data_IF_733637504553
#
_entry.id   IF_733637504553
#
_cell.length_a   1.000
_cell.length_b   1.000
_cell.length_c   1.000
_cell.angle_alpha   90.00
_cell.angle_beta   90.00
_cell.angle_gamma   90.00
#
_symmetry.space_group_name_H-M   'P 1'
#
loop_
_entity.id
_entity.type
_entity.pdbx_description
1 polymer ?
#
# COMPACT_ATOMS: atom_id res chain seq x y z
N UNK A 1 -11.94 23.27 -18.72
CA UNK A 1 -10.76 22.51 -18.80
C UNK A 1 -10.14 23.45 -17.22
N UNK A 2 -9.79 22.54 -16.57
CA UNK A 2 -9.33 22.67 -15.40
C UNK A 2 -7.72 22.13 -15.27
N UNK A 3 -7.32 23.41 -15.99
CA UNK A 3 -5.56 23.73 -15.08
C UNK A 3 -5.28 23.61 -14.32
N UNK A 4 -4.65 23.07 -13.52
CA UNK A 4 -4.16 23.33 -12.49
C UNK A 4 -3.45 24.75 -12.06
N UNK A 5 -3.94 25.99 -11.36
CA UNK A 5 -3.74 27.34 -10.96
C UNK A 5 -2.28 27.23 -11.14
N UNK A 6 -1.63 28.62 -11.53
CA UNK A 6 -0.26 28.08 -11.48
C UNK A 6 0.32 29.06 -10.06
N UNK A 7 -0.48 29.30 -9.70
CA UNK A 7 -0.25 29.71 -8.23
C UNK A 7 -0.48 28.67 -6.92
N UNK A 8 -0.97 27.42 -7.34
CA UNK A 8 -1.18 26.33 -6.81
C UNK A 8 0.31 25.97 -6.46
N UNK A 9 1.24 25.68 -7.67
CA UNK A 9 2.58 25.42 -7.23
C UNK A 9 3.28 26.36 -6.09
N UNK A 10 3.05 27.55 -5.67
CA UNK A 10 3.72 27.96 -4.64
C UNK A 10 3.18 28.04 -3.09
N UNK A 11 1.72 27.21 -2.95
CA UNK A 11 1.12 26.66 -1.81
C UNK A 11 1.37 25.18 -1.29
N UNK A 12 2.46 25.72 0.14
CA UNK A 12 2.72 24.08 0.57
C UNK A 12 1.58 23.86 0.98
N UNK A 13 0.92 22.76 0.36
CA UNK A 13 -0.16 21.28 0.39
C UNK A 13 -0.72 20.36 0.52
N UNK A 14 -0.77 19.49 1.44
CA UNK A 14 -1.35 18.16 1.15
C UNK A 14 -2.43 17.83 1.76
N UNK A 15 -3.01 16.72 0.63
CA UNK A 15 -4.17 16.13 0.68
C UNK A 15 -4.27 15.14 1.65
N UNK A 16 -5.22 15.29 2.61
CA UNK A 16 -5.59 13.99 3.82
C UNK A 16 -5.94 12.86 2.95
N UNK A 17 -6.69 13.09 1.74
CA UNK A 17 -7.10 11.35 1.36
C UNK A 17 -5.81 11.16 0.44
N UNK A 18 -4.48 11.26 0.26
CA UNK A 18 -3.79 10.83 -0.25
C UNK A 18 -2.19 10.26 0.71
N UNK A 19 -2.28 10.76 2.06
CA UNK A 19 -1.35 10.71 2.85
C UNK A 19 -2.18 9.21 4.10
N UNK A 20 -3.53 9.12 4.04
CA UNK A 20 -4.49 8.57 4.95
C UNK A 20 -4.48 6.95 3.75
N UNK A 21 -4.54 6.21 4.90
CA UNK A 21 -4.59 4.79 4.48
C UNK A 21 -5.70 4.01 4.94
N UNK A 22 -6.83 4.81 4.87
CA UNK A 22 -8.42 5.01 4.57
C UNK A 22 -8.64 6.15 3.58
N UNK A 23 -9.25 4.63 2.61
CA UNK A 23 -9.70 5.85 1.28
C UNK A 23 -11.22 5.85 1.79
N UNK A 24 -11.68 6.99 1.79
CA UNK A 24 -13.15 7.11 1.35
C UNK A 24 -14.24 8.36 1.59
N UNK A 25 -15.02 8.53 1.23
CA UNK A 25 -15.61 9.99 1.22
C UNK A 25 -15.38 11.18 2.44
N UNK A 26 -15.48 12.64 2.22
CA UNK A 26 -15.45 13.24 3.68
C UNK A 26 -16.72 12.92 4.16
N UNK A 27 -17.76 12.57 3.54
CA UNK A 27 -19.28 12.30 4.65
C UNK A 27 -18.92 11.72 5.25
N UNK A 28 -18.61 9.90 5.00
CA UNK A 28 -18.60 8.84 5.35
C UNK A 28 -17.32 9.25 6.34
N UNK A 29 -16.58 9.67 6.51
CA UNK A 29 -15.42 10.02 7.31
C UNK A 29 -16.10 10.96 8.61
N UNK A 30 -16.56 12.05 8.15
CA UNK A 30 -17.69 13.02 9.18
C UNK A 30 -18.53 11.80 9.92
N UNK A 31 -19.34 11.30 8.99
CA UNK A 31 -20.18 10.25 9.70
C UNK A 31 -19.44 9.52 10.78
N UNK A 32 -18.44 8.68 10.69
CA UNK A 32 -17.96 7.79 11.41
C UNK A 32 -16.71 8.90 12.85
N UNK A 33 -16.89 9.50 12.44
CA UNK A 33 -16.62 10.77 13.63
C UNK A 33 -17.20 11.24 14.72
N UNK A 34 -18.83 11.07 13.94
CA UNK A 34 -19.55 11.81 15.05
C UNK A 34 -20.36 13.71 14.59
N UNK A 35 -19.14 13.65 13.21
CA UNK A 35 -19.76 14.85 13.11
C UNK A 35 -20.95 14.96 12.28
N UNK A 36 -21.31 16.72 12.28
CA UNK A 36 -22.50 17.26 11.44
C UNK A 36 -22.26 16.96 10.19
N UNK A 37 -23.54 15.64 9.44
CA UNK A 37 -23.47 15.95 8.40
C UNK A 37 -24.65 16.54 7.46
N UNK A 38 -24.18 17.51 6.42
CA UNK A 38 -24.84 18.71 6.03
C UNK A 38 -24.68 18.07 4.59
N UNK A 39 -25.60 18.25 3.78
CA UNK A 39 -26.09 17.95 1.93
C UNK A 39 -26.19 19.51 1.52
N UNK A 40 -25.57 19.91 0.34
CA UNK A 40 -26.19 21.20 -0.24
C UNK A 40 -27.67 21.37 -0.94
N UNK A 41 -27.31 19.56 -1.48
CA UNK A 41 -28.72 19.13 -2.31
C UNK A 41 -28.24 20.24 -3.88
N UNK A 42 -27.17 20.98 -4.01
CA UNK A 42 -27.21 21.31 -5.32
C UNK A 42 -25.92 20.75 -6.12
N UNK A 43 -26.16 20.61 -7.48
CA UNK A 43 -25.49 20.39 -8.69
C UNK A 43 -23.97 21.20 -8.38
N UNK A 44 -22.92 20.17 -8.43
CA UNK A 44 -21.69 20.90 -7.90
C UNK A 44 -21.07 21.89 -9.80
N UNK A 45 -21.53 21.38 -10.78
CA UNK A 45 -21.53 21.63 -12.30
C UNK A 45 -21.65 23.10 -12.25
N UNK A 46 -22.88 23.27 -11.56
CA UNK A 46 -24.02 24.66 -11.77
C UNK A 46 -23.59 25.93 -11.08
N UNK A 47 -23.79 27.35 -11.28
CA UNK A 47 -23.51 28.57 -10.50
C UNK A 47 -25.20 27.97 -9.34
N UNK A 48 -23.96 28.73 -8.46
CA UNK A 48 -25.36 29.02 -7.10
C UNK A 48 -26.34 29.89 -7.09
N UNK A 49 -27.20 30.04 -7.02
CA UNK A 49 -28.63 31.26 -7.03
C UNK A 49 -27.82 31.90 -5.85
N UNK A 50 -27.76 33.29 -5.63
CA UNK A 50 -27.38 34.51 -4.46
C UNK A 50 -28.30 34.25 -3.48
N UNK A 51 -29.50 33.80 -3.54
CA UNK A 51 -30.24 33.32 -2.22
C UNK A 51 -29.76 32.15 -1.45
N UNK A 52 -29.04 31.19 -1.99
CA UNK A 52 -28.55 30.33 -1.74
C UNK A 52 -27.11 30.27 -0.92
N UNK A 53 -26.27 31.13 -1.04
CA UNK A 53 -24.63 31.67 -1.11
C UNK A 53 -24.31 31.18 0.45
N UNK A 54 -25.33 32.16 1.30
CA UNK A 54 -24.98 31.75 3.03
C UNK A 54 -25.09 30.11 3.47
N UNK A 55 -26.27 29.41 2.75
CA UNK A 55 -26.78 27.84 3.11
C UNK A 55 -25.23 27.60 2.24
N UNK A 56 -24.62 27.74 1.29
CA UNK A 56 -23.26 27.00 0.52
C UNK A 56 -22.11 27.34 1.10
N UNK A 57 -21.86 28.30 1.77
CA UNK A 57 -21.00 29.43 2.86
C UNK A 57 -20.84 28.12 4.11
N UNK A 58 -21.90 28.20 4.83
CA UNK A 58 -22.44 27.52 6.23
C UNK A 58 -22.23 25.48 5.55
N UNK A 59 -22.22 25.09 4.38
CA UNK A 59 -21.80 23.73 3.72
C UNK A 59 -20.39 23.62 3.71
N UNK A 60 -19.98 24.97 2.99
CA UNK A 60 -18.33 24.91 3.03
C UNK A 60 -17.58 25.04 4.05
N UNK A 61 -17.86 25.93 5.03
CA UNK A 61 -17.26 25.42 6.54
C UNK A 61 -17.79 24.34 7.08
N UNK A 62 -18.27 23.44 7.32
CA UNK A 62 -18.48 22.37 7.80
C UNK A 62 -17.60 21.03 7.46
N UNK A 63 -17.54 20.79 5.51
CA UNK A 63 -16.40 20.22 5.27
C UNK A 63 -15.26 20.73 5.35
N UNK A 64 -14.90 21.96 5.78
CA UNK A 64 -14.18 22.31 6.90
C UNK A 64 -13.43 21.70 7.84
N UNK A 65 -14.62 22.42 8.56
CA UNK A 65 -14.33 21.26 10.17
C UNK A 65 -14.32 19.78 9.79
N UNK A 66 -14.85 19.33 8.99
CA UNK A 66 -14.93 17.61 9.16
C UNK A 66 -13.50 17.38 8.39
N UNK A 67 -13.38 17.96 7.45
CA UNK A 67 -11.57 18.01 6.96
C UNK A 67 -10.63 18.05 8.47
N UNK A 68 -10.35 18.80 9.23
CA UNK A 68 -9.72 19.19 10.05
C UNK A 68 -9.78 17.68 11.19
N UNK A 69 -11.09 17.86 11.38
CA UNK A 69 -11.01 15.97 12.21
C UNK A 69 -10.79 14.90 11.77
N UNK A 70 -10.89 14.83 10.02
CA UNK A 70 -10.10 13.71 9.42
C UNK A 70 -8.84 13.80 9.73
N UNK A 71 -7.92 15.02 9.69
CA UNK A 71 -6.93 15.38 9.84
C UNK A 71 -6.21 14.81 11.28
N UNK A 72 -7.05 15.32 12.34
CA UNK A 72 -6.59 14.98 13.50
C UNK A 72 -7.06 13.43 13.89
N UNK A 73 -7.65 12.77 13.29
CA UNK A 73 -7.41 11.20 13.51
C UNK A 73 -6.80 10.33 12.69
N UNK A 74 -6.25 11.17 11.76
CA UNK A 74 -5.22 10.12 11.22
C UNK A 74 -3.52 11.35 11.33
N UNK A 75 -3.16 11.63 12.12
CA UNK A 75 -2.35 12.14 12.88
C UNK A 75 -0.52 10.80 12.00
N UNK A 76 -1.08 9.61 12.89
CA UNK A 76 -0.06 8.55 12.68
C UNK A 76 -0.09 8.62 11.07
N UNK A 77 -1.09 7.97 10.43
CA UNK A 77 -0.46 8.62 8.94
C UNK A 77 0.55 9.79 7.83
N UNK A 78 0.05 10.47 9.26
CA UNK A 78 0.90 11.92 8.58
C UNK A 78 2.70 11.67 9.60
N UNK A 79 2.52 11.10 10.42
CA UNK A 79 3.64 11.01 10.95
C UNK A 79 4.45 10.18 10.12
N UNK A 80 3.77 9.11 9.84
CA UNK A 80 4.28 8.49 8.54
C UNK A 80 5.03 9.30 7.59
N UNK A 81 3.96 9.82 6.96
CA UNK A 81 4.25 10.96 5.63
C UNK A 81 5.23 11.83 6.15
N UNK A 82 5.62 12.14 7.45
CA UNK A 82 6.94 13.15 7.45
C UNK A 82 8.20 12.30 7.32
N UNK A 83 7.96 11.09 7.73
CA UNK A 83 8.70 10.11 8.15
C UNK A 83 9.62 9.47 6.69
N UNK A 84 8.83 9.55 5.81
CA UNK A 84 8.93 8.77 4.34
C UNK A 84 9.60 10.36 3.65
N UNK A 85 9.03 11.54 3.88
CA UNK A 85 9.53 12.55 3.11
C UNK A 85 10.99 12.67 3.82
N UNK A 86 11.45 12.97 4.80
CA UNK A 86 12.49 13.12 5.27
C UNK A 86 13.81 11.87 4.95
N UNK A 87 13.27 10.19 4.88
CA UNK A 87 14.25 9.55 3.99
C UNK A 87 14.46 9.41 3.17
N UNK A 88 13.67 10.34 2.26
CA UNK A 88 14.12 10.38 1.04
C UNK A 88 14.55 11.96 0.26
N UNK A 89 14.82 12.79 1.23
CA UNK A 89 15.02 14.56 1.34
C UNK A 89 14.16 14.75 -0.10
N UNK A 90 12.82 14.87 0.37
CA UNK A 90 11.61 14.88 -0.35
C UNK A 90 10.69 16.45 0.70
N UNK A 91 9.54 16.41 0.14
CA UNK A 91 8.56 17.13 0.86
C UNK A 91 7.56 16.22 1.29
N UNK A 92 6.81 16.83 2.29
CA UNK A 92 5.26 16.03 2.55
C UNK A 92 4.22 16.38 2.00
N UNK A 93 4.39 17.10 0.72
CA UNK A 93 3.18 17.33 -0.56
C UNK A 93 4.00 16.99 -1.43
N UNK A 94 4.97 15.84 -1.45
CA UNK A 94 4.90 14.85 -2.18
C UNK A 94 4.28 13.77 -1.52
N UNK A 95 3.32 12.92 -3.38
CA UNK A 95 2.40 12.09 -3.20
C UNK A 95 3.37 10.63 -2.62
N UNK A 96 2.45 9.63 -1.90
CA UNK A 96 2.78 8.57 -1.49
C UNK A 96 3.50 7.61 -2.45
N UNK A 97 3.26 7.50 -3.40
CA UNK A 97 4.11 6.80 -4.89
C UNK A 97 5.32 7.87 -4.97
N UNK A 98 5.43 8.74 -4.67
CA UNK A 98 7.15 9.75 -5.34
C UNK A 98 7.71 9.27 -4.17
N UNK A 99 7.12 9.52 -2.94
CA UNK A 99 8.13 9.42 -1.84
C UNK A 99 8.41 7.75 -1.70
N UNK A 100 7.24 6.68 -2.30
CA UNK A 100 8.16 5.29 -1.98
C UNK A 100 8.92 4.85 -3.35
N UNK A 101 8.73 5.93 -4.36
CA UNK A 101 9.16 5.58 -5.57
C UNK A 101 10.89 5.86 -5.43
N UNK A 102 11.25 6.86 -4.80
CA UNK A 102 11.90 7.45 -4.82
C UNK A 102 13.20 6.69 -3.31
N UNK A 103 12.36 6.06 -2.58
CA UNK A 103 12.73 5.19 -1.06
C UNK A 103 13.43 3.97 -1.79
N UNK A 104 13.06 3.61 -2.90
CA UNK A 104 13.31 2.21 -3.34
C UNK A 104 14.38 2.56 -4.65
N UNK A 105 14.21 3.57 -5.89
CA UNK A 105 14.70 3.99 -6.85
C UNK A 105 16.01 4.86 -6.78
N UNK A 106 15.88 5.87 -6.07
CA UNK A 106 16.52 7.17 -5.78
C UNK A 106 16.29 7.79 -7.00
N UNK A 107 17.03 8.51 -7.68
CA UNK A 107 17.29 8.94 -8.64
C UNK A 107 16.30 8.85 -10.03
N UNK A 108 16.68 7.35 -10.12
CA UNK A 108 16.83 6.47 -11.60
C UNK A 108 14.83 6.71 -11.66
N UNK A 109 14.16 7.13 -12.93
CA UNK A 109 13.33 7.37 -13.24
C UNK A 109 12.61 6.51 -14.66
N UNK A 110 14.00 5.40 -14.56
CA UNK A 110 13.24 4.54 -15.60
C UNK A 110 13.79 3.21 -15.45
N UNK A 111 13.51 3.02 -13.89
CA UNK A 111 13.81 1.42 -13.93
C UNK A 111 13.80 0.25 -14.38
N UNK A 112 14.76 -0.47 -14.71
CA UNK A 112 14.13 -1.73 -15.08
C UNK A 112 13.75 -2.57 -14.04
N UNK A 113 12.58 -3.08 -14.08
CA UNK A 113 11.62 -4.42 -13.70
C UNK A 113 11.84 -5.61 -14.12
N UNK A 114 11.89 -6.42 -13.36
CA UNK A 114 12.00 -8.15 -13.73
C UNK A 114 10.89 -8.92 -13.84
N UNK A 115 10.24 -9.34 -14.79
CA UNK A 115 8.99 -10.32 -15.24
C UNK A 115 9.76 -11.89 -14.65
N UNK A 116 9.04 -12.87 -13.72
CA UNK A 116 9.29 -13.75 -13.15
C UNK A 116 8.26 -14.76 -14.10
N UNK A 117 8.61 -15.80 -14.68
CA UNK A 117 7.57 -17.05 -15.11
C UNK A 117 7.88 -17.78 -13.59
N UNK A 118 6.22 -17.77 -13.44
CA UNK A 118 5.85 -18.62 -12.31
C UNK A 118 5.77 -20.14 -12.81
N UNK A 119 5.45 -20.23 -13.62
CA UNK A 119 6.09 -21.71 -14.20
C UNK A 119 6.81 -22.75 -14.03
N UNK A 120 8.03 -21.64 -13.92
CA UNK A 120 9.33 -21.93 -13.66
C UNK A 120 9.94 -22.18 -12.18
N UNK A 121 9.15 -21.46 -11.31
CA UNK A 121 9.32 -21.66 -9.98
C UNK A 121 8.10 -22.77 -9.24
N UNK A 122 7.08 -22.89 -10.32
CA UNK A 122 6.11 -23.41 -9.41
C UNK A 122 5.76 -24.78 -10.95
N UNK A 123 6.17 -25.85 -10.95
CA UNK A 123 6.45 -26.45 -11.97
C UNK A 123 5.19 -27.33 -11.93
N UNK A 124 3.83 -27.41 -13.03
CA UNK A 124 2.64 -27.46 -13.25
C UNK A 124 1.72 -26.45 -12.58
N UNK A 125 1.91 -25.27 -12.73
CA UNK A 125 1.26 -24.04 -13.15
C UNK A 125 0.90 -23.45 -14.22
N UNK A 126 -0.50 -23.64 -14.53
CA UNK A 126 -1.31 -23.44 -15.80
C UNK A 126 -1.65 -21.98 -15.63
N UNK A 127 -1.81 -21.40 -16.63
CA UNK A 127 -2.86 -20.03 -17.18
C UNK A 127 -4.15 -20.86 -18.23
N UNK A 128 -5.07 -21.76 -17.43
CA UNK A 128 -5.73 -22.51 -18.44
C UNK A 128 -7.47 -22.47 -18.80
N UNK A 129 -7.67 -22.23 -20.39
CA UNK A 129 -8.99 -21.97 -20.51
C UNK A 129 -9.88 -23.19 -19.96
N UNK A 130 -10.67 -23.32 -18.66
CA UNK A 130 -11.92 -24.35 -18.62
C UNK A 130 -13.26 -23.99 -19.45
N UNK A 131 -13.78 -25.16 -18.84
CA UNK A 131 -15.15 -25.30 -19.96
C UNK A 131 -16.61 -23.96 -19.47
N UNK A 132 -16.58 -23.23 -19.05
CA UNK A 132 -16.84 -22.21 -18.78
C UNK A 132 -16.50 -20.50 -19.68
N UNK A 133 -15.69 -21.16 -20.53
CA UNK A 133 -14.76 -20.53 -21.50
C UNK A 133 -13.54 -19.35 -20.40
N UNK A 134 -13.59 -19.46 -19.79
CA UNK A 134 -12.69 -18.53 -18.69
C UNK A 134 -11.41 -18.91 -18.16
N UNK A 135 -10.12 -18.07 -18.11
CA UNK A 135 -8.97 -18.27 -18.02
C UNK A 135 -9.02 -18.71 -16.39
N UNK A 136 -8.58 -19.36 -15.98
CA UNK A 136 -7.91 -19.91 -14.83
C UNK A 136 -6.85 -20.13 -14.20
N UNK A 137 -6.12 -19.87 -12.95
CA UNK A 137 -4.64 -20.30 -12.33
C UNK A 137 -4.82 -21.80 -11.93
N UNK A 138 -4.33 -22.44 -12.29
CA UNK A 138 -4.58 -24.17 -12.09
C UNK A 138 -3.14 -24.48 -12.01
N UNK A 139 -2.89 -25.05 -10.88
CA UNK A 139 -2.10 -25.55 -10.14
C UNK A 139 -2.29 -26.82 -8.98
N UNK A 140 -1.80 -27.72 -9.34
CA UNK A 140 -2.29 -29.11 -8.74
C UNK A 140 -3.39 -29.69 -8.37
N UNK A 141 -4.30 -29.37 -9.50
CA UNK A 141 -5.40 -29.94 -9.99
C UNK A 141 -6.63 -28.95 -8.96
N UNK A 142 -5.95 -27.40 -8.47
CA UNK A 142 -7.16 -26.53 -7.73
C UNK A 142 -6.60 -25.40 -8.46
N UNK A 143 -7.89 -24.74 -8.55
CA UNK A 143 -7.96 -23.19 -9.08
C UNK A 143 -7.69 -22.14 -7.90
N UNK A 144 -6.28 -21.87 -7.93
CA UNK A 144 -5.78 -21.20 -7.10
C UNK A 144 -6.32 -19.37 -7.22
N UNK A 145 -6.82 -19.22 -8.21
CA UNK A 145 -7.71 -17.79 -8.22
C UNK A 145 -6.55 -16.81 -8.52
N UNK A 146 -7.21 -15.51 -8.27
CA UNK A 146 -6.68 -14.40 -8.85
C UNK A 146 -5.85 -12.95 -7.80
N UNK A 147 -6.07 -13.57 -6.10
CA UNK A 147 -6.02 -12.84 -5.71
C UNK A 147 -5.56 -13.80 -4.05
N UNK A 148 -5.14 -14.69 -4.33
CA UNK A 148 -5.12 -15.76 -3.26
C UNK A 148 -5.98 -16.96 -3.11
N UNK A 149 -5.22 -18.02 -2.75
CA UNK A 149 -5.63 -19.18 -2.48
C UNK A 149 -6.62 -19.55 -1.05
N UNK A 150 -7.43 -20.05 -0.90
CA UNK A 150 -8.22 -20.19 -0.08
C UNK A 150 -8.38 -21.28 0.13
N UNK A 151 -8.15 -22.76 1.22
CA UNK A 151 -9.19 -24.16 1.51
C UNK A 151 -9.09 -23.88 2.87
N UNK A 152 -10.42 -24.40 2.98
CA UNK A 152 -11.23 -24.64 4.21
C UNK A 152 -11.64 -25.88 4.38
N UNK A 153 -11.50 -26.87 5.62
CA UNK A 153 -12.60 -28.06 6.06
C UNK A 153 -13.26 -27.77 7.30
N UNK A 154 -14.78 -27.36 7.14
CA UNK A 154 -15.40 -26.89 8.37
C UNK A 154 -15.33 -28.56 9.27
N UNK A 155 -15.37 -27.95 10.44
CA UNK A 155 -15.00 -28.53 11.89
C UNK A 155 -14.63 -28.45 12.86
N UNK A 156 -14.38 -28.72 14.23
CA UNK A 156 -14.01 -28.71 15.61
C UNK A 156 -12.63 -28.90 15.77
N UNK A 157 -11.81 -28.54 15.73
CA UNK A 157 -10.17 -29.11 15.81
C UNK A 157 -9.63 -29.07 17.11
N UNK A 158 -8.41 -29.45 17.56
CA UNK A 158 -8.20 -29.68 18.70
C UNK A 158 -6.41 -29.17 18.73
N UNK A 159 -5.43 -28.77 19.28
CA UNK A 159 -4.57 -29.04 19.53
C UNK A 159 -3.92 -28.16 18.18
N UNK A 160 -4.51 -26.43 17.46
CA UNK A 160 -3.95 -26.37 16.32
C UNK A 160 -2.80 -25.81 16.13
N UNK A 161 -2.25 -25.53 15.63
CA UNK A 161 -0.97 -24.97 15.68
C UNK A 161 -1.33 -24.22 14.12
N UNK A 162 -0.81 -22.65 14.19
CA UNK A 162 -0.93 -21.45 13.64
C UNK A 162 0.26 -20.77 12.74
N UNK A 163 -0.10 -20.84 11.61
CA UNK A 163 1.05 -20.77 10.81
C UNK A 163 0.87 -19.29 9.80
N UNK A 164 2.20 -18.42 10.17
CA UNK A 164 1.84 -17.17 8.76
C UNK A 164 2.89 -16.48 8.60
N UNK A 165 2.26 -16.27 7.06
CA UNK A 165 4.16 -15.74 6.78
C UNK A 165 4.06 -14.27 6.59
N UNK A 166 5.34 -14.34 7.34
CA UNK A 166 5.91 -12.87 7.43
C UNK A 166 6.12 -12.06 6.32
N UNK A 167 4.98 -10.72 6.26
CA UNK A 167 5.02 -10.07 5.22
C UNK A 167 5.25 -10.57 3.69
N UNK A 168 4.23 -11.75 3.32
CA UNK A 168 4.05 -11.84 1.42
C UNK A 168 3.74 -11.32 1.32
N UNK A 169 3.71 -10.40 0.43
CA UNK A 169 3.39 -9.56 -0.59
C UNK A 169 4.96 -9.03 -0.56
N UNK A 170 5.54 -8.62 0.09
CA UNK A 170 7.45 -7.76 -0.24
C UNK A 170 7.80 -8.97 -0.14
N UNK A 171 7.51 -10.08 1.01
CA UNK A 171 8.51 -11.52 0.77
C UNK A 171 8.93 -11.97 -1.03
N UNK A 172 7.34 -12.31 -1.72
CA UNK A 172 7.26 -12.35 -2.55
C UNK A 172 7.69 -11.50 -4.07
N UNK A 173 7.64 -9.65 -3.82
CA UNK A 173 8.77 -8.99 -4.61
C UNK A 173 9.83 -9.53 -4.57
N UNK A 174 10.64 -9.70 -3.18
CA UNK A 174 12.27 -9.99 -3.42
C UNK A 174 12.73 -11.01 -3.78
N UNK A 175 11.96 -11.61 -3.77
CA UNK A 175 12.15 -13.39 -4.09
C UNK A 175 12.07 -13.46 -5.32
N UNK A 176 10.86 -13.18 -5.82
CA UNK A 176 10.80 -12.29 -7.70
C UNK A 176 12.04 -12.06 -8.55
N UNK A 177 13.25 -11.34 -7.81
CA UNK A 177 14.16 -10.09 -8.02
C UNK A 177 13.11 -8.84 -8.30
N UNK A 178 11.97 -8.56 -7.99
CA UNK A 178 11.23 -7.85 -9.34
C UNK A 178 11.37 -6.58 -9.57
N UNK A 179 12.11 -5.34 -8.45
CA UNK A 179 12.47 -4.59 -8.86
C UNK A 179 14.45 -4.49 -9.26
N UNK A 180 14.58 -5.87 -9.91
CA UNK A 180 15.95 -5.95 -10.31
C UNK A 180 17.29 -5.23 -9.46
N UNK A 181 18.25 -4.40 -9.94
CA UNK A 181 19.11 -4.07 -8.68
C UNK A 181 18.42 -3.26 -7.83
N UNK A 182 17.44 -2.96 -7.68
CA UNK A 182 17.08 -1.60 -6.53
C UNK A 182 16.33 -3.14 -5.75
N UNK A 183 15.89 -4.30 -5.89
CA UNK A 183 15.46 -5.27 -5.03
C UNK A 183 16.06 -5.01 -3.48
N UNK A 184 17.44 -4.53 -3.53
CA UNK A 184 17.84 -4.66 -2.06
C UNK A 184 17.50 -3.63 -1.09
N UNK A 185 16.95 -2.53 -2.01
CA UNK A 185 16.66 -1.53 -1.87
C UNK A 185 15.26 -1.64 -0.76
N UNK A 186 14.24 -2.27 -1.19
CA UNK A 186 13.02 -2.60 -1.07
C UNK A 186 13.05 -3.93 -0.02
N UNK A 187 14.24 -5.04 -0.32
CA UNK A 187 14.67 -6.05 1.11
C UNK A 187 15.12 -5.35 2.56
N UNK A 188 15.66 -4.24 2.15
CA UNK A 188 16.33 -2.99 3.65
C UNK A 188 14.80 -2.80 4.05
N UNK A 189 14.21 -1.88 3.57
CA UNK A 189 12.96 -1.80 4.05
C UNK A 189 11.88 -2.68 4.73
N UNK A 190 11.84 -4.15 4.11
CA UNK A 190 11.36 -5.03 4.91
C UNK A 190 12.11 -5.53 6.17
N UNK A 191 13.37 -5.98 6.17
CA UNK A 191 14.11 -6.10 7.32
C UNK A 191 14.24 -5.12 8.57
N UNK A 192 14.18 -3.60 8.34
CA UNK A 192 14.25 -2.63 9.57
C UNK A 192 13.10 -2.78 10.20
N UNK A 193 11.48 -2.78 8.98
CA UNK A 193 10.38 -2.97 9.41
C UNK A 193 10.60 -4.24 10.71
N UNK A 194 11.32 -5.42 10.03
CA UNK A 194 10.96 -6.88 10.94
C UNK A 194 12.32 -6.52 12.14
N UNK A 195 13.58 -6.00 11.95
CA UNK A 195 14.21 -5.42 12.97
C UNK A 195 13.48 -4.70 14.19
N UNK A 196 12.43 -3.14 13.72
CA UNK A 196 11.88 -2.51 14.97
C UNK A 196 11.00 -3.99 15.44
N UNK A 197 10.36 -4.19 14.98
CA UNK A 197 8.80 -5.58 15.53
C UNK A 197 9.81 -6.28 16.68
N UNK A 198 10.75 -6.62 16.24
CA UNK A 198 11.60 -7.76 16.72
C UNK A 198 12.51 -6.69 18.01
N UNK A 199 12.49 -5.60 18.52
CA UNK A 199 13.88 -4.86 19.40
C UNK A 199 14.94 -5.03 18.90
N UNK A 200 15.93 -5.46 17.75
CA UNK A 200 17.01 -5.33 17.19
C UNK A 200 17.12 -4.03 17.02
N UNK A 201 17.76 -3.18 17.83
CA UNK A 201 17.95 -2.00 17.06
C UNK A 201 19.21 -2.00 16.95
N UNK A 202 20.05 -3.09 17.20
CA UNK A 202 21.40 -2.64 16.76
C UNK A 202 21.71 -3.06 15.15
N UNK A 203 20.28 -3.95 14.92
CA UNK A 203 20.41 -4.29 13.27
C UNK A 203 20.08 -3.15 12.58
N UNK A 204 19.56 -2.31 13.51
CA UNK A 204 18.69 -1.05 12.43
C UNK A 204 19.81 -0.04 12.38
N UNK A 205 20.66 0.20 13.22
CA UNK A 205 21.26 0.86 13.59
C UNK A 205 22.70 1.01 12.27
N UNK A 206 22.42 0.36 11.09
CA UNK A 206 23.79 0.81 10.14
C UNK A 206 22.80 1.04 8.65
N UNK A 207 21.48 0.70 9.01
CA UNK A 207 20.73 0.94 7.61
C UNK A 207 19.99 1.94 7.15
N UNK A 208 20.33 2.53 5.59
CA UNK A 208 19.70 3.45 5.43
C UNK A 208 21.13 4.27 5.59
N UNK A 209 22.00 4.15 5.37
CA UNK A 209 23.13 5.15 6.08
C UNK A 209 22.98 6.16 7.25
N UNK A 210 22.58 5.38 7.90
CA UNK A 210 22.16 5.72 9.42
C UNK A 210 20.87 6.76 10.03
N UNK A 211 20.38 7.11 8.71
CA UNK A 211 19.08 7.42 8.28
C UNK A 211 17.90 7.41 9.79
N UNK A 212 18.20 6.42 10.16
CA UNK A 212 16.99 5.43 11.08
C UNK A 212 17.60 5.88 12.60
N UNK A 213 19.16 6.26 12.33
CA UNK A 213 19.29 6.11 14.03
C UNK A 213 18.72 7.07 14.93
N UNK A 214 18.19 8.36 14.31
CA UNK A 214 17.82 9.69 14.57
C UNK A 214 16.36 8.51 15.28
N UNK A 215 15.55 7.97 15.72
CA UNK A 215 14.14 7.30 15.63
C UNK A 215 14.44 6.22 16.81
N UNK A 216 15.76 6.02 16.84
CA UNK A 216 16.09 4.88 17.76
C UNK A 216 15.67 5.26 19.41
N UNK A 217 15.43 6.27 19.75
CA UNK A 217 15.70 6.56 20.93
C UNK A 217 14.40 6.78 21.84
N UNK A 218 13.24 6.68 20.86
CA UNK A 218 12.05 6.70 21.69
C UNK A 218 11.22 5.43 21.13
N UNK A 219 10.51 4.90 22.36
CA UNK A 219 9.71 4.23 21.33
C UNK A 219 8.48 4.02 20.92
N UNK A 220 7.50 5.72 21.07
CA UNK A 220 6.79 6.45 20.01
C UNK A 220 6.77 6.93 18.53
N UNK A 221 8.42 6.93 18.66
CA UNK A 221 8.84 7.81 17.33
C UNK A 221 9.13 6.27 16.75
N UNK A 222 9.77 5.32 16.85
CA UNK A 222 9.84 3.78 16.80
C UNK A 222 8.79 3.28 15.78
N UNK A 223 7.72 3.59 16.78
CA UNK A 223 6.71 2.82 16.12
C UNK A 223 6.30 3.96 15.03
N UNK A 224 6.42 4.88 14.91
CA UNK A 224 5.93 5.51 13.85
C UNK A 224 6.98 5.34 12.63
N UNK A 225 8.05 5.09 12.91
CA UNK A 225 8.91 4.72 12.10
C UNK A 225 8.70 3.32 11.43
N UNK A 226 8.11 2.59 12.21
CA UNK A 226 7.74 0.96 11.69
C UNK A 226 6.05 1.02 10.57
N UNK A 227 5.60 1.83 11.22
CA UNK A 227 4.58 2.37 10.48
C UNK A 227 4.48 2.88 9.33
N UNK A 228 5.64 3.44 9.01
CA UNK A 228 5.71 4.36 8.04
C UNK A 228 6.91 3.39 7.10
N UNK A 229 7.39 2.78 7.59
CA UNK A 229 7.94 1.16 6.10
C UNK A 229 6.86 0.47 6.27
N UNK A 230 5.37 0.51 7.09
CA UNK A 230 4.83 -0.53 6.56
C UNK A 230 3.89 -0.11 5.42
N UNK A 231 3.83 1.47 5.10
CA UNK A 231 2.83 1.88 4.19
C UNK A 231 4.09 1.87 3.29
N UNK A 232 5.25 1.89 3.18
CA UNK A 232 5.93 2.14 2.08
C UNK A 232 5.43 0.80 1.53
N UNK A 233 5.94 -0.57 2.23
CA UNK A 233 5.72 -1.60 1.53
C UNK A 233 4.63 -2.39 0.74
N UNK A 234 3.26 -1.63 1.75
CA UNK A 234 2.07 -1.80 0.94
C UNK A 234 1.82 -1.16 -0.48
N UNK A 235 1.90 -0.20 0.07
CA UNK A 235 2.14 1.19 -1.43
C UNK A 235 2.24 0.36 -2.56
N UNK A 236 3.64 -0.23 -2.55
CA UNK A 236 4.82 -0.55 -3.36
C UNK A 236 3.96 -1.69 -3.80
N UNK A 237 3.38 -2.13 -2.86
CA UNK A 237 2.65 -3.98 -3.81
C UNK A 237 1.51 -3.40 -4.35
N UNK A 238 0.76 -2.16 -3.84
CA UNK A 238 -0.51 -1.74 -4.56
C UNK A 238 -0.71 -1.24 -5.90
N UNK A 239 0.61 -0.48 -6.26
CA UNK A 239 1.41 -0.01 -7.65
C UNK A 239 1.61 -1.02 -8.27
N UNK A 240 2.45 -2.45 -8.19
CA UNK A 240 2.73 -3.27 -8.88
C UNK A 240 1.46 -3.85 -9.81
N UNK A 241 0.38 -3.69 -8.64
CA UNK A 241 -0.90 -4.50 -9.27
C UNK A 241 -2.26 -3.21 -9.62
N UNK A 242 -1.70 -1.80 -9.98
CA UNK A 242 -2.50 -0.70 -10.39
C UNK A 242 -2.82 -1.02 -11.58
N UNK A 243 -4.04 -0.63 -11.85
CA UNK A 243 -4.89 -0.59 -13.16
C UNK A 243 -4.12 0.85 -13.75
N UNK A 244 -3.58 1.74 -13.61
CA UNK A 244 -2.59 3.04 -14.04
C UNK A 244 -1.54 2.83 -14.30
N UNK A 245 -0.79 3.09 -15.28
CA UNK A 245 1.06 2.94 -15.55
C UNK A 245 1.75 3.62 -14.51
N UNK A 246 2.52 2.89 -14.31
CA UNK A 246 3.40 3.54 -13.23
C UNK A 246 4.64 2.72 -13.08
N UNK A 247 5.91 3.70 -12.11
CA UNK A 247 7.30 3.15 -12.40
C UNK A 247 7.07 2.10 -11.86
N UNK A 248 6.23 1.06 -11.12
CA UNK A 248 6.47 0.08 -10.19
C UNK A 248 5.60 -1.03 -11.00
N UNK A 249 4.90 -1.08 -12.35
CA UNK A 249 4.46 -1.62 -12.85
C UNK A 249 5.09 -2.04 -14.05
N UNK A 250 5.41 -3.50 -13.92
CA UNK A 250 5.80 -4.22 -14.87
C UNK A 250 4.93 -4.34 -16.49
N UNK A 251 5.00 -4.12 -17.50
CA UNK A 251 3.70 -4.33 -18.47
C UNK A 251 3.20 -5.73 -18.81
N UNK A 252 4.08 -6.88 -18.63
CA UNK A 252 3.49 -8.56 -18.31
C UNK A 252 3.06 -8.59 -17.19
N UNK A 253 2.85 -7.77 -16.21
CA UNK A 253 2.18 -7.60 -14.97
C UNK A 253 0.62 -7.33 -14.80
N UNK A 254 -0.18 -8.04 -15.79
CA UNK A 254 -1.73 -8.06 -15.64
C UNK A 254 -2.72 -8.70 -15.09
N UNK A 255 -2.35 -9.57 -14.52
CA UNK A 255 -2.79 -10.58 -13.49
C UNK A 255 -2.39 -10.58 -11.96
N UNK A 256 -1.86 -9.58 -11.64
CA UNK A 256 -1.19 -9.10 -10.27
C UNK A 256 0.13 -10.42 -9.90
N UNK A 257 0.71 -10.68 -10.44
CA UNK A 257 1.73 -12.07 -10.10
C UNK A 257 2.02 -12.06 -8.56
N UNK A 258 2.36 -10.58 -7.76
CA UNK A 258 2.33 -10.80 -6.90
C UNK A 258 1.78 -11.72 -5.79
N UNK A 259 0.60 -11.88 -5.94
CA UNK A 259 -0.96 -12.36 -4.79
C UNK A 259 -1.27 -13.83 -5.89
N UNK A 260 -0.65 -13.89 -6.98
CA UNK A 260 -0.67 -15.34 -7.47
C UNK A 260 0.40 -16.25 -7.02
N UNK A 261 1.32 -15.75 -7.12
CA UNK A 261 2.82 -16.58 -6.28
C UNK A 261 2.29 -17.05 -4.94
N UNK A 262 2.25 -16.12 -4.18
CA UNK A 262 1.79 -16.03 -3.04
C UNK A 262 0.49 -17.30 -2.78
N UNK A 263 -0.30 -17.45 -3.70
CA UNK A 263 -1.44 -18.86 -3.69
C UNK A 263 -0.71 -19.81 -4.22
N UNK A 264 0.35 -19.80 -5.03
CA UNK A 264 0.98 -20.32 -5.63
C UNK A 264 1.54 -21.43 -4.29
N UNK A 265 2.42 -20.75 -3.40
CA UNK A 265 3.56 -21.14 -2.31
C UNK A 265 1.87 -21.66 -1.19
N UNK A 266 0.79 -20.80 -0.85
CA UNK A 266 -0.06 -21.32 -0.26
C UNK A 266 -0.67 -22.77 -0.27
N UNK A 267 -0.63 -22.88 -1.64
CA UNK A 267 -1.30 -24.46 -2.06
C UNK A 267 0.11 -25.17 -2.25
N UNK A 268 1.18 -24.60 -2.35
CA UNK A 268 2.19 -25.89 -2.09
C UNK A 268 2.55 -25.95 -0.56
N UNK A 269 2.24 -25.06 0.43
CA UNK A 269 2.82 -25.33 2.09
C UNK A 269 1.67 -26.43 2.48
N UNK A 270 0.30 -25.93 1.83
CA UNK A 270 -0.84 -26.80 2.47
C UNK A 270 0.23 -28.78 2.14
N UNK A 271 0.34 -28.67 0.87
CA UNK A 271 0.10 -30.62 0.62
C UNK A 271 1.54 -31.01 1.20
N UNK A 272 2.53 -29.67 1.82
CA UNK A 272 3.73 -30.07 2.84
C UNK A 272 3.64 -30.31 3.77
N UNK A 273 2.40 -29.65 5.00
CA UNK A 273 1.49 -29.88 5.79
C UNK A 273 0.66 -30.45 5.79
N UNK A 274 0.34 -31.36 5.03
CA UNK A 274 -0.68 -32.26 5.29
C UNK A 274 -0.15 -34.11 4.85
N UNK A 275 1.65 -33.61 4.55
CA UNK A 275 2.44 -35.00 4.12
C UNK A 275 3.22 -35.37 5.77
N UNK A 276 2.88 -34.43 6.44
CA UNK A 276 3.52 -34.57 7.82
C UNK A 276 2.23 -34.86 9.19
#
# INVERSE_FOLDING_TARGET
SGGPFREAYNLSYTDVYDFSNVKQGLKKFGIELGMHHQEFGERWDQPVDENKWEMAAQYCANDVYITEAVFNSRKADWAARLILAELTGMTPNNSTNQLVSKLIFGEDRNPQLVYTDLSETFPGYEWKQLSDGKFHNMYRGDDVGMGGYVYAEPGIYTNVALLDIASMHPTSLINMNYFGKYTKNYADIKEARIAIKHGDIKKISGMFDGKLNKYLGDPAILSDLAFALKIALNSTYGLTSARFDNIMKHPKNVNNIVALRGALFMRTLQDEVQKQ
#
